data_IF_673327778269
#
_entry.id   IF_673327778269
#
_cell.length_a   1.000
_cell.length_b   1.000
_cell.length_c   1.000
_cell.angle_alpha   90.00
_cell.angle_beta   90.00
_cell.angle_gamma   90.00
#
_symmetry.space_group_name_H-M   'P 1'
#
loop_
_entity.id
_entity.type
_entity.pdbx_description
1 polymer ?
#
# COMPACT_ATOMS: atom_id res chain seq x y z
N UNK A 1 4.19 -26.46 -0.01
CA UNK A 1 3.41 -25.64 -0.90
C UNK A 1 2.26 -24.30 -0.32
N UNK A 2 2.85 -23.28 0.43
CA UNK A 2 1.99 -22.10 0.99
C UNK A 2 0.99 -21.85 -0.24
N UNK A 3 -0.19 -21.83 -0.23
CA UNK A 3 -0.97 -20.75 -1.17
C UNK A 3 -0.93 -19.34 -0.85
N UNK A 4 -0.40 -18.49 -1.28
CA UNK A 4 -0.41 -17.06 -1.67
C UNK A 4 -1.15 -16.99 -1.93
N UNK A 5 -2.58 -16.69 -1.08
CA UNK A 5 -3.81 -16.26 -1.92
C UNK A 5 -3.81 -15.12 -1.74
N UNK A 6 -3.25 -13.92 -2.86
CA UNK A 6 -3.18 -13.02 -3.17
C UNK A 6 -5.22 -12.37 -2.18
N UNK A 7 -4.57 -11.29 -1.32
CA UNK A 7 -6.14 -10.89 -0.66
C UNK A 7 -6.59 -9.78 -1.83
N UNK A 8 -7.87 -9.58 -1.40
CA UNK A 8 -8.30 -8.77 -2.37
C UNK A 8 -8.20 -7.13 -1.56
N UNK A 9 -7.65 -7.19 -0.62
CA UNK A 9 -6.97 -5.88 -0.13
C UNK A 9 -5.73 -5.45 -0.81
N UNK A 10 -4.48 -6.24 -1.28
CA UNK A 10 -3.35 -6.51 -1.95
C UNK A 10 -3.65 -5.62 -3.37
N UNK A 11 -4.77 -6.56 -4.21
CA UNK A 11 -5.14 -5.91 -5.35
C UNK A 11 -5.72 -4.96 -5.38
N UNK A 12 -6.57 -4.48 -4.81
CA UNK A 12 -7.37 -3.35 -4.23
C UNK A 12 -6.01 -1.86 -4.20
N UNK A 13 -5.40 -2.17 -3.25
CA UNK A 13 -3.99 -1.33 -3.13
C UNK A 13 -3.47 -1.41 -4.39
N UNK A 14 -3.18 -2.34 -5.06
CA UNK A 14 -2.26 -2.12 -6.00
C UNK A 14 -2.68 -1.65 -7.61
N UNK A 15 -4.13 -1.87 -7.69
CA UNK A 15 -4.74 -0.64 -8.29
C UNK A 15 -4.89 0.63 -8.18
N UNK A 16 -5.16 1.14 -7.04
CA UNK A 16 -5.11 2.50 -6.22
C UNK A 16 -3.79 3.22 -7.19
N UNK A 17 -2.93 2.18 -6.34
CA UNK A 17 -1.37 2.79 -6.24
C UNK A 17 -0.64 2.80 -8.18
N UNK A 18 -1.03 1.83 -8.88
CA UNK A 18 -1.04 1.80 -9.98
C UNK A 18 -2.06 4.07 -11.34
N UNK A 19 -2.97 3.48 -10.74
CA UNK A 19 -4.05 4.49 -10.72
C UNK A 19 -3.53 5.75 -10.39
N UNK A 20 -2.48 5.95 -8.96
CA UNK A 20 -2.18 7.61 -8.50
C UNK A 20 -1.11 7.68 -9.12
N UNK A 21 -0.51 6.70 -9.92
CA UNK A 21 0.58 6.65 -10.68
C UNK A 21 1.16 7.54 -11.87
N UNK A 22 0.07 6.54 -12.59
CA UNK A 22 -0.69 7.16 -13.95
C UNK A 22 -1.40 8.40 -13.92
N UNK A 23 -2.36 8.69 -13.08
CA UNK A 23 -2.89 10.07 -12.48
C UNK A 23 -2.38 11.24 -12.24
N UNK A 24 -1.32 10.92 -11.55
CA UNK A 24 -0.59 12.23 -11.04
C UNK A 24 0.62 12.73 -12.12
N UNK A 25 0.94 11.55 -12.64
CA UNK A 25 2.03 12.46 -14.21
C UNK A 25 1.26 13.21 -14.87
N UNK A 26 -0.15 12.49 -15.28
CA UNK A 26 -1.09 13.00 -16.22
C UNK A 26 -1.40 13.96 -16.19
N UNK A 27 -1.47 14.71 -14.61
CA UNK A 27 -1.58 15.62 -14.36
C UNK A 27 -1.11 16.81 -14.12
N UNK A 28 0.39 16.59 -13.86
CA UNK A 28 1.18 17.06 -13.77
C UNK A 28 1.47 17.64 -14.82
N UNK A 29 2.16 16.78 -16.07
CA UNK A 29 2.15 16.91 -17.39
C UNK A 29 1.37 18.04 -18.12
N UNK A 30 0.02 17.68 -17.88
CA UNK A 30 -1.09 18.66 -18.09
C UNK A 30 -0.53 20.02 -18.02
N UNK A 31 -0.30 20.34 -16.54
CA UNK A 31 0.09 21.52 -16.05
C UNK A 31 0.76 22.41 -16.38
N UNK A 32 2.02 21.34 -17.33
CA UNK A 32 3.52 21.88 -17.38
C UNK A 32 3.17 22.36 -19.04
N UNK A 33 2.03 21.81 -19.71
CA UNK A 33 2.11 21.83 -21.26
C UNK A 33 1.18 22.73 -21.43
N UNK A 34 0.60 23.25 -20.23
CA UNK A 34 -0.68 24.46 -20.33
C UNK A 34 0.31 25.86 -19.80
N UNK A 35 1.26 25.64 -18.90
CA UNK A 35 1.90 26.66 -18.77
C UNK A 35 3.79 27.43 -18.90
N UNK A 36 3.67 25.84 -20.10
CA UNK A 36 5.25 25.62 -21.05
C UNK A 36 6.57 26.54 -19.86
N UNK A 37 6.51 26.28 -18.53
CA UNK A 37 7.37 27.03 -17.33
C UNK A 37 7.52 25.97 -16.29
N UNK A 38 8.73 25.80 -15.66
CA UNK A 38 8.84 25.10 -14.73
C UNK A 38 8.11 25.83 -13.52
N UNK A 39 7.00 25.84 -12.98
CA UNK A 39 6.41 26.64 -11.81
C UNK A 39 7.13 25.98 -10.70
N UNK A 40 7.51 26.46 -9.64
CA UNK A 40 7.94 26.41 -8.17
C UNK A 40 6.79 24.92 -7.71
N UNK A 41 5.44 26.06 -7.87
CA UNK A 41 4.20 25.13 -7.58
C UNK A 41 4.21 23.39 -8.06
N UNK A 42 4.81 23.21 -9.17
CA UNK A 42 5.11 22.03 -9.82
C UNK A 42 5.90 21.06 -9.47
N UNK A 43 6.43 22.06 -9.04
CA UNK A 43 8.24 21.20 -8.23
C UNK A 43 7.94 20.69 -7.08
N UNK A 44 6.64 21.62 -6.22
CA UNK A 44 5.88 20.83 -4.99
C UNK A 44 5.25 19.70 -5.16
N UNK A 45 4.63 19.70 -6.00
CA UNK A 45 3.37 18.74 -6.80
C UNK A 45 3.86 17.48 -7.19
N UNK A 46 5.01 17.52 -7.98
CA UNK A 46 6.22 16.52 -7.95
C UNK A 46 6.61 15.39 -6.69
N UNK A 47 7.24 16.08 -5.77
CA UNK A 47 7.61 15.70 -4.73
C UNK A 47 6.64 15.43 -3.82
N UNK A 48 5.50 16.23 -3.53
CA UNK A 48 4.05 15.61 -2.78
C UNK A 48 3.56 14.27 -3.72
N UNK A 49 3.88 14.36 -4.77
CA UNK A 49 3.49 13.31 -5.96
C UNK A 49 4.08 11.76 -5.33
N UNK A 50 5.52 11.96 -5.70
CA UNK A 50 6.47 10.89 -5.38
C UNK A 50 6.41 10.48 -3.30
N UNK A 51 5.82 11.47 -2.85
CA UNK A 51 6.00 11.35 -1.07
C UNK A 51 4.59 10.17 -1.27
N UNK A 52 3.15 10.57 -2.10
CA UNK A 52 2.28 9.68 -1.89
C UNK A 52 2.20 8.05 -2.45
N UNK A 53 3.31 7.87 -3.60
CA UNK A 53 3.51 6.74 -3.93
C UNK A 53 4.82 6.33 -2.70
N UNK A 54 5.24 6.30 -2.07
CA UNK A 54 5.68 5.71 -0.94
C UNK A 54 5.07 5.92 0.26
N UNK A 55 4.42 6.38 0.76
CA UNK A 55 3.31 6.46 1.40
C UNK A 55 2.29 4.77 0.84
N UNK A 56 1.90 4.72 -0.18
CA UNK A 56 1.44 4.02 -0.78
C UNK A 56 1.75 2.63 -0.44
N UNK A 57 3.64 2.48 -0.69
CA UNK A 57 4.30 0.88 -0.72
C UNK A 57 4.32 0.69 0.74
N UNK A 58 4.53 2.03 1.81
CA UNK A 58 4.42 1.50 3.51
C UNK A 58 3.46 0.87 3.65
N UNK A 59 2.20 1.68 3.57
CA UNK A 59 0.91 1.10 3.27
C UNK A 59 0.91 -0.54 3.39
N UNK A 60 1.49 -0.98 1.61
CA UNK A 60 1.06 -2.55 1.36
C UNK A 60 2.03 -3.43 2.57
N UNK A 61 3.30 -2.67 2.59
CA UNK A 61 4.16 -3.22 3.65
C UNK A 61 3.86 -3.45 5.06
N UNK A 62 2.84 -2.55 5.50
CA UNK A 62 1.99 -2.48 6.71
C UNK A 62 1.08 -3.36 7.09
N UNK A 63 0.25 -3.38 6.12
CA UNK A 63 -0.49 -4.21 6.21
C UNK A 63 -0.22 -5.40 5.72
N UNK A 64 1.03 -6.55 5.00
CA UNK A 64 1.22 -7.64 5.26
C UNK A 64 2.11 -7.90 6.50
N UNK A 65 2.68 -7.39 7.04
CA UNK A 65 3.32 -7.96 8.62
C UNK A 65 2.26 -8.02 9.44
N UNK A 66 1.06 -7.32 9.66
CA UNK A 66 0.12 -6.77 10.48
C UNK A 66 -0.98 -8.13 10.53
N UNK A 67 -1.35 -8.81 8.48
CA UNK A 67 -1.88 -10.41 8.73
C UNK A 67 -1.08 -10.84 9.28
N UNK A 68 0.41 -11.11 9.08
CA UNK A 68 1.44 -11.91 9.74
C UNK A 68 1.55 -12.30 10.99
N UNK A 69 1.13 -11.00 11.56
CA UNK A 69 1.30 -10.87 13.26
C UNK A 69 0.08 -11.20 14.05
N UNK A 70 -1.07 -11.42 13.19
CA UNK A 70 -2.54 -11.59 13.64
C UNK A 70 -2.61 -13.26 13.26
N UNK A 71 -2.40 -13.91 12.28
CA UNK A 71 -1.96 -15.28 11.94
C UNK A 71 -1.20 -15.89 13.01
N UNK A 72 0.18 -14.95 13.58
CA UNK A 72 0.47 -15.57 14.91
C UNK A 72 -0.07 -15.74 16.11
N UNK A 73 -0.82 -14.77 16.33
CA UNK A 73 -1.50 -14.47 17.39
C UNK A 73 -2.52 -15.66 17.40
N UNK A 74 -3.46 -15.70 16.22
CA UNK A 74 -4.61 -16.63 16.09
C UNK A 74 -4.11 -18.30 16.53
N UNK A 75 -2.54 -18.22 16.20
CA UNK A 75 -2.34 -20.09 16.27
C UNK A 75 -1.61 -20.09 17.92
N UNK A 76 -1.21 -18.84 18.58
CA UNK A 76 -0.85 -19.02 19.87
C UNK A 76 -2.47 -19.02 21.17
N UNK A 77 -3.46 -18.75 20.40
CA UNK A 77 -4.76 -18.79 21.47
C UNK A 77 -5.03 -20.39 20.65
N UNK A 78 -5.44 -21.01 19.90
CA UNK A 78 -5.73 -22.28 19.55
C UNK A 78 -4.70 -23.30 20.35
N UNK A 79 -3.10 -23.08 20.06
CA UNK A 79 -2.52 -23.23 21.04
C UNK A 79 -2.99 -23.94 22.44
N UNK A 80 -3.17 -22.65 22.93
CA UNK A 80 -3.67 -22.17 25.02
C UNK A 80 -5.07 -22.83 25.10
N UNK A 81 -5.84 -22.58 23.88
CA UNK A 81 -7.11 -23.85 23.97
C UNK A 81 -7.07 -25.04 24.03
N UNK A 82 -6.50 -25.76 23.10
CA UNK A 82 -6.01 -26.95 23.02
C UNK A 82 -5.52 -27.75 24.03
N UNK A 83 -4.74 -26.49 24.78
CA UNK A 83 -4.09 -27.02 26.30
C UNK A 83 -5.16 -26.85 27.51
N UNK A 84 -6.24 -26.51 27.58
CA UNK A 84 -7.18 -26.52 28.65
C UNK A 84 -7.70 -27.39 28.27
N UNK A 85 -8.11 -27.70 27.12
CA UNK A 85 -9.34 -28.97 27.03
C UNK A 85 -8.62 -30.29 27.63
N UNK A 86 -7.48 -30.98 27.53
CA UNK A 86 -6.38 -31.63 27.91
C UNK A 86 -6.24 -31.88 29.27
N UNK A 87 -6.85 -31.28 30.20
CA UNK A 87 -7.28 -31.14 31.91
C UNK A 87 -8.29 -31.60 32.23
#
# INVERSE_FOLDING_TARGET
>A
MTDTRINTFEVVLLVIGITAAILGFQLINQVYSMEAELSWLMVIAIFNWLMLLVLFILLSITVDVSKKQLGEIKNIVYLLEQKKGKK
#
